data_IF_087004035024
#
_entry.id   IF_087004035024
#
_cell.length_a   1.000
_cell.length_b   1.000
_cell.length_c   1.000
_cell.angle_alpha   90.00
_cell.angle_beta   90.00
_cell.angle_gamma   90.00
#
_symmetry.space_group_name_H-M   'P 1'
#
loop_
_entity.id
_entity.type
_entity.pdbx_description
1 polymer ?
#
# COMPACT_ATOMS: atom_id res chain seq x y z
N UNK A 1 0.20 -9.78 2.41
CA UNK A 1 0.52 -9.23 4.27
C UNK A 1 -0.98 -9.46 5.05
N UNK A 2 -0.90 -9.86 5.90
CA UNK A 2 -2.00 -9.92 6.81
C UNK A 2 -1.53 -9.05 8.13
N UNK A 3 -3.12 -8.44 8.16
CA UNK A 3 -2.73 -7.24 9.11
C UNK A 3 -4.27 -7.03 9.80
N UNK A 4 -3.69 -6.90 11.50
CA UNK A 4 -5.05 -6.56 12.22
C UNK A 4 -5.55 -5.33 11.95
N UNK A 5 -6.69 -4.76 11.72
CA UNK A 5 -7.48 -3.22 11.94
C UNK A 5 -7.52 -2.76 13.43
N UNK A 6 -6.90 -1.88 14.17
CA UNK A 6 -7.40 -1.57 15.55
C UNK A 6 -8.41 -0.46 15.38
N UNK A 7 -8.96 0.39 14.30
CA UNK A 7 -9.85 1.86 14.26
C UNK A 7 -10.28 1.75 12.77
N UNK A 8 -11.67 2.33 13.21
CA UNK A 8 -12.72 2.63 11.99
C UNK A 8 -12.40 4.22 11.98
N UNK A 9 -11.95 4.73 10.22
CA UNK A 9 -11.68 6.09 10.49
C UNK A 9 -13.36 6.13 9.72
N UNK A 10 -13.97 7.25 10.40
CA UNK A 10 -15.05 7.81 10.00
C UNK A 10 -14.90 9.07 9.24
N UNK A 11 -15.41 9.06 7.63
CA UNK A 11 -15.23 10.09 6.77
C UNK A 11 -16.50 10.97 7.33
N UNK A 12 -16.15 12.53 7.21
CA UNK A 12 -16.94 13.48 7.47
C UNK A 12 -18.27 13.54 6.72
N UNK A 13 -18.55 12.94 5.27
CA UNK A 13 -19.60 12.79 4.86
C UNK A 13 -20.66 11.49 5.02
N UNK A 14 -19.78 10.34 5.98
CA UNK A 14 -21.25 9.30 5.61
C UNK A 14 -20.84 8.38 4.21
N UNK A 15 -20.18 9.29 3.80
CA UNK A 15 -19.90 8.39 2.22
C UNK A 15 -18.74 7.49 1.91
N UNK A 16 -18.68 6.42 1.50
CA UNK A 16 -17.55 5.77 0.91
C UNK A 16 -17.51 4.47 1.36
N UNK A 17 -16.45 3.67 0.99
CA UNK A 17 -16.04 2.41 1.55
C UNK A 17 -15.38 2.74 2.70
N UNK A 18 -15.10 1.49 3.45
CA UNK A 18 -14.71 1.79 4.60
C UNK A 18 -13.33 1.61 5.01
N UNK A 19 -13.05 2.91 5.47
CA UNK A 19 -11.74 3.81 5.57
C UNK A 19 -11.15 2.78 7.72
N UNK A 20 -10.10 1.82 7.14
CA UNK A 20 -9.56 0.84 8.66
C UNK A 20 -8.19 2.12 8.70
N UNK A 21 -8.15 1.75 10.27
CA UNK A 21 -6.66 1.93 10.12
C UNK A 21 -5.62 0.96 10.96
N UNK A 22 -4.72 0.28 10.77
CA UNK A 22 -3.88 -0.73 11.69
C UNK A 22 -2.30 -0.18 11.85
N UNK A 23 -1.59 -0.74 12.70
CA UNK A 23 -0.45 -0.55 13.15
C UNK A 23 0.34 -1.65 12.05
N UNK A 24 1.02 -1.38 10.86
CA UNK A 24 2.21 -2.12 10.83
C UNK A 24 3.70 -1.95 11.12
N UNK A 25 4.67 -2.80 10.67
CA UNK A 25 5.66 -3.11 11.52
C UNK A 25 6.03 -4.37 12.58
N UNK A 26 7.31 -4.40 12.52
CA UNK A 26 7.94 -6.16 13.32
C UNK A 26 8.33 -5.21 14.50
N UNK A 27 7.71 -4.23 15.26
CA UNK A 27 8.01 -4.14 16.83
C UNK A 27 8.97 -2.95 16.81
N UNK A 28 9.78 -2.56 15.76
CA UNK A 28 10.96 -1.37 15.96
C UNK A 28 10.80 -0.65 15.37
N UNK A 29 9.60 -0.50 14.71
CA UNK A 29 9.23 0.61 13.55
C UNK A 29 7.54 0.32 13.49
N UNK A 30 6.62 0.84 13.99
CA UNK A 30 5.61 0.41 13.71
C UNK A 30 4.72 1.83 13.00
N UNK A 31 4.52 2.01 12.17
CA UNK A 31 3.72 2.90 11.20
C UNK A 31 1.84 2.68 11.17
N UNK A 32 1.43 4.07 11.12
CA UNK A 32 -0.17 3.59 10.76
C UNK A 32 -0.07 3.60 9.47
N UNK A 33 -0.82 2.20 9.05
CA UNK A 33 -1.80 1.87 7.78
C UNK A 33 -2.60 2.13 7.57
N UNK A 34 -3.71 2.74 6.59
CA UNK A 34 -4.59 3.16 6.56
C UNK A 34 -4.99 2.30 5.19
N UNK A 35 -6.31 1.43 5.33
CA UNK A 35 -6.61 0.48 4.54
C UNK A 35 -7.99 0.81 4.07
N UNK A 36 -8.37 0.60 2.96
CA UNK A 36 -9.59 0.51 2.27
C UNK A 36 -10.79 -0.61 2.26
N UNK A 37 -11.42 -0.88 2.51
CA UNK A 37 -12.29 -1.78 2.19
C UNK A 37 -13.81 -2.10 1.71
N UNK A 38 -13.68 -2.39 0.58
CA UNK A 38 -14.78 -2.71 -0.12
C UNK A 38 -15.95 -3.58 1.07
N UNK A 39 -17.35 -3.41 0.55
CA UNK A 39 -18.21 -3.81 0.79
C UNK A 39 -18.32 -4.70 2.41
N UNK A 40 -17.17 -4.03 3.57
CA UNK A 40 -17.56 -3.35 4.91
C UNK A 40 -18.24 -2.53 5.78
N UNK A 41 -19.27 -2.69 6.38
CA UNK A 41 -20.10 -1.44 6.98
C UNK A 41 -19.31 -1.88 8.17
N UNK A 42 -19.40 0.07 9.23
CA UNK A 42 -18.91 -0.10 10.42
C UNK A 42 -19.59 -1.41 11.67
N UNK A 43 -20.34 -1.51 11.04
CA UNK A 43 -21.05 -2.97 11.74
C UNK A 43 -20.50 -4.10 11.87
N UNK A 44 -20.07 -4.50 10.72
CA UNK A 44 -19.04 -5.52 10.28
C UNK A 44 -18.20 -5.37 10.79
N UNK A 45 -17.85 -4.60 11.14
CA UNK A 45 -15.98 -4.68 11.73
C UNK A 45 -16.17 -4.67 13.07
N UNK A 46 -17.05 -4.25 13.87
CA UNK A 46 -17.31 -4.56 15.31
C UNK A 46 -17.84 -6.01 15.32
N UNK A 47 -18.18 -6.64 13.90
CA UNK A 47 -17.94 -8.59 14.42
C UNK A 47 -17.02 -8.81 14.26
N UNK A 48 -16.04 -8.23 13.83
CA UNK A 48 -14.63 -8.81 13.32
C UNK A 48 -13.15 -8.24 14.17
N UNK A 49 -13.47 -7.60 15.10
CA UNK A 49 -12.64 -7.07 16.03
C UNK A 49 -11.16 -7.80 16.43
N UNK A 50 -11.61 -9.18 16.14
CA UNK A 50 -10.26 -10.20 16.31
C UNK A 50 -9.65 -10.81 14.59
N UNK A 51 -10.46 -10.27 13.58
CA UNK A 51 -9.98 -10.83 12.26
C UNK A 51 -8.74 -9.71 11.65
N UNK A 52 -8.13 -11.02 10.73
CA UNK A 52 -6.79 -10.43 10.29
C UNK A 52 -7.51 -10.14 8.66
N UNK A 53 -7.24 -8.97 7.77
CA UNK A 53 -7.08 -8.46 6.44
C UNK A 53 -5.87 -9.08 5.78
N UNK A 54 -6.21 -9.22 4.52
CA UNK A 54 -5.49 -9.79 3.74
C UNK A 54 -5.32 -7.94 2.98
N UNK A 55 -3.94 -7.51 2.85
CA UNK A 55 -3.59 -6.87 1.80
C UNK A 55 -2.68 -6.64 0.61
N UNK A 56 -3.56 -5.73 -0.10
CA UNK A 56 -2.82 -5.54 -1.88
C UNK A 56 -2.60 -3.86 -1.71
N UNK A 57 -1.29 -3.65 -2.36
CA UNK A 57 -1.14 -2.32 -2.63
C UNK A 57 -1.30 -2.21 -4.19
N UNK A 58 -1.98 -1.03 -4.66
CA UNK A 58 -2.04 -0.76 -5.86
C UNK A 58 -1.55 0.31 -5.90
N UNK A 59 -1.05 0.56 -7.34
CA UNK A 59 -0.18 1.96 -7.95
C UNK A 59 -1.15 2.68 -8.31
N UNK A 60 -1.33 4.01 -7.54
CA UNK A 60 -1.62 5.23 -7.68
C UNK A 60 -1.69 6.06 -8.53
N UNK A 61 -0.44 5.65 -9.20
CA UNK A 61 -0.18 6.20 -10.74
C UNK A 61 1.61 5.76 -10.35
N UNK A 62 2.02 5.97 -11.74
CA UNK A 62 3.04 5.58 -12.39
C UNK A 62 4.56 5.54 -11.19
N UNK A 63 5.06 4.56 -11.06
CA UNK A 63 5.56 4.53 -10.02
C UNK A 63 7.02 4.88 -10.50
N UNK A 64 8.40 5.13 -9.73
CA UNK A 64 9.59 5.64 -10.16
C UNK A 64 10.55 4.57 -9.18
N UNK A 65 11.00 4.13 -10.51
CA UNK A 65 11.91 2.46 -10.54
C UNK A 65 13.27 2.82 -10.48
N UNK A 66 14.43 2.34 -9.64
CA UNK A 66 15.44 2.55 -9.35
C UNK A 66 15.88 1.30 -9.39
N UNK A 67 17.54 0.85 -9.89
CA UNK A 67 17.92 -0.73 -10.41
C UNK A 67 18.51 -0.99 -9.07
N UNK A 68 18.87 -0.16 -8.32
CA UNK A 68 19.38 -0.48 -6.99
C UNK A 68 19.25 0.61 -5.80
N UNK A 69 20.07 0.47 -4.67
CA UNK A 69 20.31 1.49 -3.31
C UNK A 69 20.76 2.45 -3.96
N UNK A 70 21.70 2.29 -5.12
CA UNK A 70 23.12 3.53 -4.75
C UNK A 70 22.15 4.32 -6.05
N UNK A 71 21.90 3.73 -7.12
CA UNK A 71 21.02 4.77 -7.68
C UNK A 71 20.12 5.40 -7.57
N UNK A 72 19.12 5.00 -6.43
CA UNK A 72 18.17 5.49 -5.85
C UNK A 72 18.92 6.42 -5.03
N UNK A 73 19.80 6.37 -4.14
CA UNK A 73 20.48 7.73 -3.11
C UNK A 73 21.32 8.48 -4.16
N UNK A 74 21.93 8.24 -5.03
CA UNK A 74 22.25 8.71 -6.54
C UNK A 74 20.91 9.76 -7.13
N UNK A 75 19.88 9.35 -7.36
CA UNK A 75 18.76 10.17 -7.56
C UNK A 75 18.33 11.13 -6.51
N UNK A 76 18.00 10.80 -5.24
CA UNK A 76 18.54 11.31 -4.26
C UNK A 76 18.61 13.26 -4.08
N UNK A 77 19.06 13.71 -4.67
CA UNK A 77 19.84 15.19 -4.33
C UNK A 77 18.67 15.78 -3.23
N UNK A 78 17.50 15.44 -2.94
CA UNK A 78 16.43 16.23 -2.83
C UNK A 78 15.23 14.67 -1.84
N UNK A 79 15.82 13.83 -1.75
CA UNK A 79 15.15 12.63 -1.35
C UNK A 79 15.62 12.34 0.64
N UNK A 80 14.96 13.21 1.02
CA UNK A 80 15.36 13.04 2.51
C UNK A 80 14.52 11.37 3.27
N UNK A 81 14.05 11.27 2.14
CA UNK A 81 13.18 9.21 2.73
C UNK A 81 14.12 8.48 1.95
N UNK A 82 13.82 8.00 2.90
CA UNK A 82 14.78 6.02 2.97
C UNK A 82 14.42 5.06 1.67
N UNK A 83 15.56 4.45 1.16
CA UNK A 83 15.11 3.71 -0.01
C UNK A 83 13.85 2.81 0.68
N UNK A 84 13.97 2.55 2.06
CA UNK A 84 12.79 1.40 2.80
C UNK A 84 12.12 2.60 3.67
N UNK A 85 10.93 2.60 3.94
CA UNK A 85 9.57 3.29 4.07
C UNK A 85 8.62 3.30 3.82
N UNK A 86 7.93 4.03 4.53
CA UNK A 86 6.17 4.25 4.55
C UNK A 86 5.82 5.44 4.92
N UNK A 87 4.95 6.01 4.23
CA UNK A 87 4.48 7.20 4.91
C UNK A 87 2.87 7.25 4.58
N UNK A 88 2.09 7.40 5.61
CA UNK A 88 0.63 7.58 5.36
C UNK A 88 -0.20 9.08 4.81
N UNK A 89 0.35 9.06 3.59
CA UNK A 89 -0.06 10.46 2.90
C UNK A 89 -1.56 10.88 2.60
N UNK A 90 -2.70 9.88 2.68
CA UNK A 90 -3.36 9.91 2.84
C UNK A 90 -4.38 10.04 4.06
N UNK A 91 -3.55 9.78 4.94
CA UNK A 91 -4.38 10.58 6.64
C UNK A 91 -4.14 11.71 6.94
N UNK A 92 -3.25 12.38 6.38
CA UNK A 92 -3.02 13.46 6.90
C UNK A 92 -2.62 15.09 5.88
N UNK A 93 -3.45 16.08 6.16
CA UNK A 93 -3.39 16.83 4.99
C UNK A 93 -1.97 17.71 4.88
N UNK A 94 -1.58 18.27 3.88
CA UNK A 94 -0.17 18.35 3.72
C UNK A 94 0.04 19.89 4.56
N UNK A 95 -1.53 20.42 4.26
CA UNK A 95 -1.52 21.90 5.09
C UNK A 95 -3.08 21.47 6.00
N UNK A 96 -3.35 23.07 6.28
CA UNK A 96 -4.49 23.43 7.18
C UNK A 96 -6.07 23.01 5.92
N UNK A 97 -6.06 22.48 5.46
CA UNK A 97 -7.18 22.21 3.65
C UNK A 97 -8.35 21.22 4.96
N UNK A 98 -8.78 22.31 5.14
CA UNK A 98 -10.42 22.02 5.45
C UNK A 98 -11.34 20.99 4.88
N UNK A 99 -11.20 20.51 3.51
CA UNK A 99 -11.54 20.16 2.80
C UNK A 99 -11.31 18.77 2.62
N UNK A 100 -10.18 18.21 3.33
CA UNK A 100 -9.07 17.26 2.70
C UNK A 100 -9.84 16.04 3.43
N UNK A 101 -10.15 15.33 2.90
CA UNK A 101 -10.87 13.60 2.37
C UNK A 101 -9.30 12.67 2.43
N UNK A 102 -9.61 12.01 3.59
CA UNK A 102 -8.63 10.82 4.52
C UNK A 102 -8.95 9.49 3.47
N UNK A 103 -7.86 9.04 3.22
CA UNK A 103 -7.79 7.99 2.16
C UNK A 103 -7.22 6.85 2.19
N UNK A 104 -7.22 5.73 2.02
CA UNK A 104 -6.21 4.77 2.16
C UNK A 104 -4.86 4.60 1.04
N UNK A 105 -4.18 5.96 0.78
CA UNK A 105 -2.77 6.23 0.03
C UNK A 105 -1.70 6.40 1.21
N UNK A 106 -1.00 5.37 0.91
CA UNK A 106 0.87 5.92 1.23
C UNK A 106 1.65 5.85 0.67
N UNK A 107 2.46 6.68 0.89
CA UNK A 107 3.79 6.78 -0.20
C UNK A 107 4.96 5.41 0.89
N UNK A 108 5.32 4.16 -0.32
CA UNK A 108 5.89 3.03 0.19
C UNK A 108 7.31 2.98 -0.88
N UNK A 109 8.56 3.52 -0.29
CA UNK A 109 9.61 2.77 -0.99
C UNK A 109 10.02 1.58 -0.10
N UNK A 110 10.12 0.43 -1.34
CA UNK A 110 10.69 -0.80 -1.02
C UNK A 110 11.39 -1.78 -2.15
N UNK A 111 12.49 -2.96 -1.26
CA UNK A 111 12.65 -3.56 -2.76
C UNK A 111 12.10 -4.57 -3.13
N UNK A 112 12.10 -5.25 -4.82
CA UNK A 112 11.28 -5.94 -5.07
C UNK A 112 12.42 -6.97 -4.74
N UNK A 113 11.50 -8.11 -4.24
CA UNK A 113 12.35 -9.67 -4.33
C UNK A 113 11.73 -10.71 -4.80
N UNK A 114 10.50 -10.36 -5.62
CA UNK A 114 10.03 -11.01 -6.49
C UNK A 114 8.93 -10.72 -7.72
N UNK A 115 8.91 -11.09 -8.34
CA UNK A 115 7.76 -10.72 -10.00
C UNK A 115 6.54 -11.77 -10.04
N UNK A 116 5.48 -11.62 -10.07
CA UNK A 116 4.54 -13.05 -10.56
C UNK A 116 4.67 -13.14 -12.17
N UNK A 117 4.90 -14.26 -12.33
CA UNK A 117 4.46 -14.29 -14.02
C UNK A 117 3.68 -14.21 -14.82
N UNK A 118 2.40 -15.11 -13.62
CA UNK A 118 1.42 -14.83 -14.45
C UNK A 118 0.26 -14.32 -13.17
N UNK A 119 -0.26 -13.38 -13.46
CA UNK A 119 -1.15 -12.34 -12.43
C UNK A 119 -2.35 -12.87 -12.60
N UNK A 120 -2.81 -12.70 -13.63
CA UNK A 120 -4.46 -13.25 -13.56
C UNK A 120 -4.72 -14.54 -12.37
N UNK A 121 -3.56 -15.66 -12.48
CA UNK A 121 -3.75 -16.77 -11.31
C UNK A 121 -4.75 -16.14 -10.08
N UNK A 122 -4.09 -14.89 -9.71
CA UNK A 122 -4.47 -13.87 -8.60
C UNK A 122 -5.68 -13.21 -8.67
N UNK A 123 -6.73 -13.14 -9.80
CA UNK A 123 -7.56 -12.64 -10.46
C UNK A 123 -7.18 -11.19 -11.17
N UNK A 124 -6.01 -10.91 -10.87
CA UNK A 124 -5.69 -9.38 -12.05
C UNK A 124 -5.70 -9.93 -13.33
N UNK A 125 -5.67 -8.33 -14.22
CA UNK A 125 -5.52 -8.58 -15.53
C UNK A 125 -4.38 -8.84 -15.92
N UNK A 126 -4.54 -9.30 -17.46
CA UNK A 126 -3.23 -10.11 -18.22
C UNK A 126 -2.06 -9.03 -18.42
N UNK A 127 -2.55 -7.82 -18.33
CA UNK A 127 -1.55 -7.07 -19.06
C UNK A 127 -0.99 -6.22 -17.53
N UNK A 128 -1.45 -6.30 -15.91
CA UNK A 128 -0.71 -5.97 -14.85
C UNK A 128 0.30 -6.31 -14.40
N UNK A 129 1.14 -5.89 -13.66
CA UNK A 129 2.30 -6.59 -13.20
C UNK A 129 2.43 -6.60 -11.61
N UNK A 130 2.20 -8.11 -10.87
CA UNK A 130 2.12 -8.37 -9.98
C UNK A 130 3.66 -8.63 -9.25
N UNK A 131 4.14 -7.95 -8.38
CA UNK A 131 5.38 -8.39 -7.58
C UNK A 131 5.41 -8.38 -6.03
N UNK A 132 6.16 -8.60 -5.63
CA UNK A 132 6.05 -8.58 -3.99
C UNK A 132 7.73 -7.86 -3.58
N UNK A 133 7.63 -6.88 -2.60
CA UNK A 133 8.39 -5.81 -2.05
C UNK A 133 8.61 -6.13 -0.55
N UNK A 134 9.44 -5.86 0.08
CA UNK A 134 9.85 -5.63 1.37
C UNK A 134 10.01 -4.17 1.81
N UNK A 135 9.90 -3.99 2.80
CA UNK A 135 9.94 -2.59 3.73
C UNK A 135 10.11 -2.34 5.09
N UNK A 136 10.60 -2.06 5.76
CA UNK A 136 10.75 -2.00 7.20
C UNK A 136 10.91 -3.43 7.89
N UNK A 137 10.77 -4.62 7.07
CA UNK A 137 10.93 -5.60 7.57
C UNK A 137 9.76 -6.38 7.08
N UNK A 138 8.76 -5.82 6.71
CA UNK A 138 7.14 -6.56 5.84
C UNK A 138 7.28 -6.69 4.65
N UNK A 139 6.51 -7.56 4.21
CA UNK A 139 6.50 -7.97 2.70
C UNK A 139 5.07 -8.07 2.15
N UNK A 140 5.25 -6.39 1.45
CA UNK A 140 3.94 -6.45 0.85
C UNK A 140 3.75 -6.89 -0.57
N UNK A 141 2.86 -7.28 -1.28
CA UNK A 141 2.01 -7.92 -2.77
C UNK A 141 1.70 -6.37 -3.09
N UNK A 142 2.02 -5.99 -4.51
CA UNK A 142 1.87 -4.87 -4.97
C UNK A 142 1.04 -5.26 -6.70
N UNK A 143 0.29 -4.37 -7.15
CA UNK A 143 -0.01 -4.25 -8.35
C UNK A 143 0.22 -2.97 -9.03
N UNK A 144 0.85 -2.75 -9.83
CA UNK A 144 0.84 -1.61 -11.23
C UNK A 144 0.04 -1.93 -12.24
N UNK A 145 -1.42 -1.39 -12.17
CA UNK A 145 -2.06 -1.38 -13.50
C UNK A 145 -1.59 -1.33 -14.52
N UNK A 146 -1.98 -2.00 -15.98
CA UNK A 146 -1.91 -1.80 -17.04
C UNK A 146 -1.63 -0.68 -17.50
N UNK A 147 -2.48 0.46 -17.16
CA UNK A 147 -2.54 1.58 -17.70
C UNK A 147 -1.36 2.43 -17.46
N UNK A 148 -1.06 2.08 -16.36
CA UNK A 148 0.64 3.01 -15.67
C UNK A 148 1.70 1.62 -16.17
N UNK A 149 1.76 1.05 -16.91
CA UNK A 149 2.72 -0.06 -17.23
C UNK A 149 3.93 0.86 -18.45
N UNK A 150 3.00 1.41 -19.33
CA UNK A 150 3.89 2.10 -20.24
C UNK A 150 5.30 3.00 -20.22
N UNK A 151 6.96 2.39 -20.37
CA UNK A 151 7.75 3.05 -19.95
C UNK A 151 8.54 2.71 -18.30
N UNK A 152 7.56 1.55 -17.82
CA UNK A 152 7.96 0.83 -16.58
C UNK A 152 8.47 -0.36 -16.69
N UNK A 153 9.76 -1.12 -16.03
CA UNK A 153 10.20 -1.87 -16.21
C UNK A 153 10.38 -2.46 -14.52
N UNK A 154 9.79 -2.81 -14.45
CA UNK A 154 10.40 -3.58 -12.35
C UNK A 154 10.85 -4.78 -12.57
N UNK A 155 12.15 -5.07 -11.80
CA UNK A 155 13.04 -6.42 -11.80
C UNK A 155 13.30 -6.16 -10.34
N UNK A 156 13.42 -7.90 -10.30
CA UNK A 156 14.21 -8.43 -8.59
C UNK A 156 15.33 -7.68 -8.62
N UNK A 157 15.32 -6.83 -7.61
CA UNK A 157 16.10 -5.95 -6.65
C UNK A 157 16.17 -4.51 -6.56
N UNK A 158 15.23 -4.04 -7.57
CA UNK A 158 15.12 -2.99 -8.19
C UNK A 158 14.02 -2.05 -6.52
N UNK A 159 14.78 -0.87 -6.39
CA UNK A 159 14.07 -0.14 -5.37
C UNK A 159 12.61 0.60 -6.51
N UNK A 160 11.22 0.73 -5.52
CA UNK A 160 9.91 0.86 -6.51
C UNK A 160 9.80 1.86 -5.56
N UNK A 161 9.54 3.23 -5.47
CA UNK A 161 8.61 4.52 -5.18
C UNK A 161 7.62 4.46 -5.80
N UNK A 162 6.25 4.69 -4.73
CA UNK A 162 5.29 5.09 -5.64
C UNK A 162 4.05 4.97 -4.43
N UNK A 163 3.11 6.15 -4.69
CA UNK A 163 2.32 5.84 -3.87
C UNK A 163 1.09 5.13 -4.56
N UNK A 164 0.65 4.17 -3.40
CA UNK A 164 -0.05 3.16 -3.69
C UNK A 164 -1.88 3.73 -3.05
N UNK A 165 -2.29 3.14 -3.28
CA UNK A 165 -3.86 2.31 -2.46
C UNK A 165 -3.87 1.41 -1.75
N UNK A 166 -3.97 1.64 -0.65
CA UNK A 166 -3.79 0.06 0.37
C UNK A 166 -5.13 -0.17 0.47
N UNK A 167 -5.47 -1.51 -0.41
CA UNK A 167 -6.95 -2.48 -0.16
C UNK A 167 -6.48 -3.59 0.68
N UNK A 168 -7.81 -3.61 1.34
CA UNK A 168 -7.87 -5.48 2.32
C UNK A 168 -9.20 -5.68 2.03
N UNK A 169 -9.46 -6.67 2.61
CA UNK A 169 -10.55 -7.43 2.56
C UNK A 169 -10.69 -8.73 3.86
N UNK A 170 -11.20 -8.48 4.50
CA UNK A 170 -11.15 -9.71 5.60
C UNK A 170 -10.84 -11.05 5.58
N UNK A 171 -10.09 -11.77 6.12
CA UNK A 171 -8.61 -12.98 6.08
C UNK A 171 -9.72 -13.77 6.05
N UNK A 172 -10.62 -14.89 5.44
CA UNK A 172 -11.02 -16.34 6.38
C UNK A 172 -10.15 -16.81 6.08
N UNK A 173 -9.78 -17.90 7.24
CA UNK A 173 -9.40 -18.96 7.39
C UNK A 173 -9.76 -20.28 6.65
N UNK A 174 -9.11 -20.88 5.67
CA UNK A 174 -10.25 -22.02 4.99
C UNK A 174 -9.71 -23.43 5.82
#
# INVERSE_FOLDING_TARGET
MLIRPEEWIIQPDGKGDGLLKAWAGNGTAEYPLPIETHNVSPDDVMLHEDQDFGLILECAEKPKVYLDEVAYESAGVYCSIASESVIPVGLFPATDDLDFVRSARILLNGNVIEICEDPTEFGFDEGDVLYRLTCLGDIYEAVLPTELTEGVEIEEGNIVSCVYWVQGWPWEDE
#
